data_IF_259927268530
#
_entry.id   IF_259927268530
#
_cell.length_a   1.000
_cell.length_b   1.000
_cell.length_c   1.000
_cell.angle_alpha   90.00
_cell.angle_beta   90.00
_cell.angle_gamma   90.00
#
_symmetry.space_group_name_H-M   'P 1'
#
loop_
_entity.id
_entity.type
_entity.pdbx_description
1 polymer ?
#
# COMPACT_ATOMS: atom_id res chain seq x y z
N UNK A 1 -18.87 -5.28 -7.17
CA UNK A 1 -18.65 -4.13 -7.13
C UNK A 1 -17.41 -3.27 -7.08
N UNK A 2 -16.97 -2.60 -8.08
CA UNK A 2 -15.90 -1.68 -7.74
C UNK A 2 -15.89 -0.44 -7.04
N UNK A 3 -15.94 -0.92 -5.99
CA UNK A 3 -16.19 0.29 -4.63
C UNK A 3 -14.57 0.84 -4.81
N UNK A 4 -14.57 2.45 -4.28
CA UNK A 4 -13.87 3.27 -4.44
C UNK A 4 -12.31 3.29 -5.29
N UNK A 5 -12.78 3.85 -6.77
CA UNK A 5 -11.08 3.87 -7.09
C UNK A 5 -10.81 5.33 -6.72
N UNK A 6 -11.78 6.30 -6.81
CA UNK A 6 -11.04 7.78 -6.05
C UNK A 6 -9.99 7.55 -4.79
N UNK A 7 -10.26 6.46 -3.86
CA UNK A 7 -9.21 6.12 -2.62
C UNK A 7 -7.81 5.50 -3.01
N UNK A 8 -8.12 4.68 -4.15
CA UNK A 8 -6.69 4.19 -4.93
C UNK A 8 -5.78 4.90 -5.75
N UNK A 9 -6.14 5.90 -6.48
CA UNK A 9 -6.11 7.34 -6.54
C UNK A 9 -5.30 8.13 -5.48
N UNK A 10 -5.74 8.09 -4.48
CA UNK A 10 -5.15 9.00 -3.52
C UNK A 10 -4.17 8.25 -2.94
N UNK A 11 -4.54 6.96 -2.87
CA UNK A 11 -2.95 6.18 -2.00
C UNK A 11 -1.92 5.84 -2.94
N UNK A 12 -1.68 5.76 -4.41
CA UNK A 12 -1.17 5.75 -5.46
C UNK A 12 -0.32 6.94 -5.45
N UNK A 13 -0.98 7.95 -5.66
CA UNK A 13 -0.65 9.18 -5.52
C UNK A 13 0.67 9.27 -4.54
N UNK A 14 -0.05 9.70 -2.86
CA UNK A 14 0.81 9.20 -2.47
C UNK A 14 2.16 8.84 -1.77
N UNK A 15 1.60 7.07 -2.51
CA UNK A 15 3.08 6.52 -2.69
C UNK A 15 4.10 6.98 -3.54
N UNK A 16 3.80 7.34 -4.27
CA UNK A 16 4.53 7.96 -5.84
C UNK A 16 5.04 9.83 -5.25
N UNK A 17 4.59 10.31 -4.24
CA UNK A 17 5.31 11.67 -3.04
C UNK A 17 4.30 12.80 -4.18
N UNK A 18 3.55 12.43 -4.68
CA UNK A 18 3.17 13.52 -5.54
C UNK A 18 1.98 14.05 -4.61
N UNK A 19 2.03 15.74 -4.62
CA UNK A 19 0.56 16.80 -4.27
C UNK A 19 -0.58 16.62 -4.83
N UNK A 20 -1.45 16.75 -4.06
CA UNK A 20 -3.08 17.31 -5.14
C UNK A 20 -2.56 18.50 -5.97
N UNK A 21 -1.34 19.81 -5.57
CA UNK A 21 -1.12 20.53 -6.73
C UNK A 21 -0.50 19.83 -7.67
N UNK A 22 0.52 19.42 -7.74
CA UNK A 22 1.39 18.55 -8.45
C UNK A 22 0.20 17.86 -9.74
N UNK A 23 -0.89 16.92 -9.09
CA UNK A 23 -1.59 16.43 -10.06
C UNK A 23 -2.41 17.28 -10.30
N UNK A 24 -3.25 18.34 -10.30
CA UNK A 24 -3.92 19.29 -10.79
C UNK A 24 -3.34 19.85 -11.93
N UNK A 25 -2.14 20.35 -11.47
CA UNK A 25 -1.53 20.86 -12.81
C UNK A 25 -1.14 20.65 -13.84
N UNK A 26 -0.71 18.86 -13.94
CA UNK A 26 -0.79 17.94 -14.70
C UNK A 26 -1.92 17.73 -15.37
N UNK A 27 -3.44 17.50 -14.79
CA UNK A 27 -4.56 17.61 -15.68
C UNK A 27 -5.37 18.50 -15.85
N UNK A 28 -4.42 20.02 -16.04
CA UNK A 28 -5.11 21.46 -16.13
C UNK A 28 -6.12 21.91 -15.20
N UNK A 29 -6.20 21.38 -14.27
CA UNK A 29 -7.45 21.50 -13.03
C UNK A 29 -6.80 22.18 -11.84
N UNK A 30 -7.65 23.10 -11.09
CA UNK A 30 -7.58 23.53 -9.54
C UNK A 30 -7.32 22.29 -8.77
N UNK A 31 -6.31 22.78 -8.03
CA UNK A 31 -6.24 21.89 -6.88
C UNK A 31 -7.62 21.56 -6.33
N UNK A 32 -8.59 22.27 -5.81
CA UNK A 32 -10.12 22.23 -5.27
C UNK A 32 -10.30 21.10 -6.20
N UNK A 33 -10.60 21.39 -7.37
CA UNK A 33 -11.42 20.28 -8.27
C UNK A 33 -10.61 18.64 -8.44
N UNK A 34 -9.59 18.85 -8.20
CA UNK A 34 -8.46 17.29 -8.00
C UNK A 34 -8.75 16.79 -6.94
N UNK A 35 -9.16 17.61 -5.67
CA UNK A 35 -9.32 17.24 -4.43
C UNK A 35 -10.59 16.87 -4.38
N UNK A 36 -11.92 17.31 -4.76
CA UNK A 36 -12.90 16.40 -5.04
C UNK A 36 -12.81 15.24 -6.05
N UNK A 37 -11.89 14.74 -6.84
CA UNK A 37 -12.07 13.59 -7.47
C UNK A 37 -11.66 12.83 -6.51
N UNK A 38 -10.87 13.12 -5.65
CA UNK A 38 -10.11 11.79 -4.55
C UNK A 38 -11.10 11.41 -3.09
N UNK A 39 -11.85 12.56 -3.20
CA UNK A 39 -13.13 12.43 -2.03
C UNK A 39 -14.50 12.27 -2.35
N UNK A 40 -14.27 11.54 -4.28
CA UNK A 40 -15.90 11.05 -4.45
C UNK A 40 -17.05 12.22 -4.90
N UNK A 41 -16.32 13.16 -4.22
CA UNK A 41 -17.74 14.25 -4.83
C UNK A 41 -17.81 14.64 -6.44
N UNK A 42 -16.88 14.09 -7.09
CA UNK A 42 -17.20 14.35 -8.49
C UNK A 42 -16.74 13.12 -9.23
N UNK A 43 -17.93 12.59 -9.91
CA UNK A 43 -17.60 11.52 -10.95
C UNK A 43 -16.23 10.77 -11.79
N UNK A 44 -15.76 9.83 -11.38
CA UNK A 44 -14.63 10.12 -11.94
C UNK A 44 -15.12 9.10 -13.11
N UNK A 45 -14.66 9.94 -14.78
CA UNK A 45 -15.28 9.41 -15.58
C UNK A 45 -14.14 8.33 -15.77
N UNK A 46 -14.03 7.69 -16.97
CA UNK A 46 -12.86 6.54 -17.84
C UNK A 46 -12.01 7.14 -18.32
N UNK A 47 -11.97 8.31 -18.90
CA UNK A 47 -11.01 9.24 -19.52
C UNK A 47 -10.34 9.53 -18.50
N UNK A 48 -10.75 10.37 -17.43
CA UNK A 48 -10.11 11.15 -16.33
C UNK A 48 -9.29 9.89 -15.77
N UNK A 49 -9.73 8.98 -15.52
CA UNK A 49 -9.03 7.55 -14.79
C UNK A 49 -7.95 7.28 -15.48
N UNK A 50 -7.97 7.28 -17.24
CA UNK A 50 -6.79 7.18 -17.91
C UNK A 50 -5.74 8.34 -17.86
N UNK A 51 -5.99 9.81 -18.07
CA UNK A 51 -5.48 10.72 -17.87
C UNK A 51 -4.42 10.79 -16.64
N UNK A 52 -5.55 10.40 -15.28
CA UNK A 52 -4.65 10.28 -13.90
C UNK A 52 -3.69 9.19 -13.90
N UNK A 53 -3.90 7.87 -14.49
CA UNK A 53 -2.98 6.39 -15.12
C UNK A 53 -2.17 6.63 -15.63
N UNK A 54 -1.94 8.03 -16.82
CA UNK A 54 -0.63 8.15 -17.79
C UNK A 54 -0.19 8.95 -16.54
N UNK A 55 -0.18 9.63 -16.04
CA UNK A 55 0.27 10.57 -14.75
C UNK A 55 0.94 9.92 -13.52
N UNK A 56 0.35 8.79 -13.30
CA UNK A 56 0.99 7.99 -12.37
C UNK A 56 2.00 6.92 -13.04
N UNK A 57 1.73 6.59 -14.54
CA UNK A 57 2.49 5.66 -14.65
C UNK A 57 2.11 4.29 -14.71
N UNK A 58 0.52 3.78 -14.26
CA UNK A 58 0.20 2.38 -13.99
C UNK A 58 -0.99 2.17 -15.42
N UNK A 59 -1.36 1.33 -15.25
CA UNK A 59 -2.49 1.18 -15.86
C UNK A 59 -3.63 0.94 -15.38
N UNK A 60 -5.01 2.21 -16.25
CA UNK A 60 -6.10 2.03 -15.61
C UNK A 60 -6.73 1.17 -14.96
N UNK A 61 -6.83 -0.66 -14.93
CA UNK A 61 -6.95 -1.28 -14.80
C UNK A 61 -6.48 -1.96 -13.52
N UNK A 62 -4.86 -1.58 -13.16
CA UNK A 62 -4.19 -1.64 -12.36
C UNK A 62 -4.57 -0.55 -11.25
N UNK A 63 -4.88 0.32 -11.54
CA UNK A 63 -5.45 1.59 -10.61
C UNK A 63 -6.46 0.95 -9.99
N UNK A 64 -7.71 0.45 -10.39
CA UNK A 64 -8.82 -0.24 -10.38
C UNK A 64 -8.53 -1.49 -9.26
N UNK A 65 -7.54 -2.25 -9.36
CA UNK A 65 -6.74 -3.54 -8.82
C UNK A 65 -6.42 -2.93 -7.58
N UNK A 66 -6.00 -2.21 -7.48
CA UNK A 66 -5.06 -1.58 -6.38
C UNK A 66 -5.27 -2.21 -5.20
N UNK A 67 -4.78 -2.36 -4.00
CA UNK A 67 -4.91 -2.74 -2.67
C UNK A 67 -3.87 -2.08 -1.78
N UNK A 68 -3.64 -1.54 -1.21
CA UNK A 68 -2.53 -0.62 -0.16
C UNK A 68 -2.28 -2.06 0.77
N UNK A 69 -2.91 -3.00 0.90
CA UNK A 69 -2.59 -4.03 2.22
C UNK A 69 -1.52 -5.12 1.25
N UNK A 70 -1.45 -4.66 0.51
CA UNK A 70 -0.98 -5.72 -0.60
C UNK A 70 0.72 -5.47 -1.25
N UNK A 71 1.13 -4.18 -0.96
CA UNK A 71 2.05 -3.58 -1.51
C UNK A 71 3.37 -3.52 -0.05
N UNK A 72 2.71 -4.10 1.24
CA UNK A 72 4.10 -5.13 2.19
C UNK A 72 4.28 -6.71 1.70
N UNK A 73 3.23 -7.05 0.65
CA UNK A 73 3.92 -8.56 0.43
C UNK A 73 4.71 -8.44 -0.84
N UNK A 74 5.43 -7.88 -1.25
CA UNK A 74 6.42 -8.05 -2.34
C UNK A 74 7.38 -6.90 -2.42
N UNK A 75 8.02 -7.38 -1.28
CA UNK A 75 10.26 -6.98 -1.14
C UNK A 75 10.62 -8.45 -1.74
N UNK A 76 10.41 -8.54 -3.17
CA UNK A 76 11.39 -9.22 -3.81
C UNK A 76 11.48 -10.81 -3.46
N UNK A 77 10.92 -11.94 -4.04
CA UNK A 77 11.41 -13.02 -4.07
C UNK A 77 11.28 -13.72 -5.75
N UNK A 78 11.51 -13.98 -6.58
CA UNK A 78 11.51 -14.17 -8.26
C UNK A 78 10.72 -15.44 -8.03
N UNK A 79 9.51 -15.57 -8.65
CA UNK A 79 8.89 -17.15 -8.81
C UNK A 79 7.25 -16.96 -8.91
N UNK A 80 6.86 -16.82 -10.07
CA UNK A 80 5.25 -17.48 -10.59
C UNK A 80 4.69 -16.61 -10.02
N UNK A 81 3.84 -15.64 -11.06
CA UNK A 81 2.25 -15.89 -11.39
C UNK A 81 1.06 -16.95 -10.84
N UNK A 82 0.52 -17.19 -9.68
CA UNK A 82 -0.36 -17.31 -9.60
C UNK A 82 -1.87 -17.02 -8.37
N UNK A 83 -2.62 -16.36 -8.97
CA UNK A 83 -3.94 -15.92 -8.24
C UNK A 83 -4.32 -17.25 -7.35
N UNK A 84 -5.00 -17.34 -6.15
CA UNK A 84 -6.62 -17.40 -5.88
C UNK A 84 -6.63 -17.01 -4.79
N UNK A 85 -7.54 -16.37 -3.73
CA UNK A 85 -8.73 -16.69 -3.03
C UNK A 85 -8.06 -16.12 -1.60
N UNK A 86 -8.67 -15.70 -1.08
CA UNK A 86 -9.29 -15.89 0.50
C UNK A 86 -8.19 -16.61 1.13
N UNK A 87 -7.18 -16.33 1.52
CA UNK A 87 -6.34 -16.75 3.13
C UNK A 87 -5.93 -15.50 4.42
N UNK A 88 -7.30 -16.07 5.00
CA UNK A 88 -7.10 -15.54 6.32
C UNK A 88 -5.89 -15.14 6.48
N UNK A 89 -5.36 -13.67 7.42
CA UNK A 89 -4.33 -13.58 8.04
C UNK A 89 -3.40 -14.54 9.00
N UNK A 90 -2.41 -15.11 8.00
CA UNK A 90 -1.93 -16.72 8.33
C UNK A 90 -0.69 -16.27 8.60
N UNK A 91 0.11 -15.48 9.55
CA UNK A 91 1.40 -14.80 9.21
C UNK A 91 1.97 -16.75 9.61
N UNK A 92 3.25 -16.71 8.88
CA UNK A 92 3.62 -17.90 8.45
C UNK A 92 4.48 -18.29 10.24
N UNK A 93 3.74 -19.93 10.76
CA UNK A 93 4.33 -20.36 11.50
C UNK A 93 5.83 -20.32 11.80
N UNK A 94 6.69 -20.31 10.92
CA UNK A 94 8.16 -20.10 10.79
C UNK A 94 8.22 -18.78 11.29
N UNK A 95 7.85 -17.49 10.99
CA UNK A 95 7.95 -16.85 11.65
C UNK A 95 7.53 -16.54 13.15
N UNK A 96 6.73 -16.82 13.45
CA UNK A 96 6.02 -16.80 14.93
C UNK A 96 7.39 -17.74 15.35
N UNK A 97 7.66 -18.86 15.42
CA UNK A 97 8.41 -19.60 16.18
C UNK A 97 10.26 -18.55 16.04
N UNK A 98 10.17 -18.35 14.99
CA UNK A 98 11.37 -17.48 15.28
C UNK A 98 11.57 -16.06 15.90
N UNK A 99 9.91 -15.85 16.06
CA UNK A 99 10.20 -14.20 16.84
C UNK A 99 10.30 -14.65 18.58
N UNK A 100 9.13 -15.83 18.92
CA UNK A 100 9.92 -16.66 20.13
C UNK A 100 10.76 -17.25 20.62
N UNK A 101 11.77 -17.51 19.66
CA UNK A 101 13.06 -17.76 20.17
C UNK A 101 14.04 -16.55 20.22
N UNK A 102 13.55 -15.50 19.48
CA UNK A 102 14.39 -14.40 19.71
C UNK A 102 14.09 -13.71 20.92
N UNK A 103 12.90 -13.55 21.49
CA UNK A 103 11.96 -13.01 22.82
C UNK A 103 12.83 -13.74 23.75
N UNK A 104 12.71 -15.66 24.06
CA UNK A 104 13.40 -16.39 24.75
C UNK A 104 14.91 -16.11 25.01
N UNK A 105 15.90 -15.35 24.03
CA UNK A 105 16.92 -14.94 24.10
C UNK A 105 17.08 -13.72 24.30
N UNK A 106 16.53 -13.19 23.92
CA UNK A 106 16.63 -11.39 24.61
C UNK A 106 16.79 -11.69 26.28
N UNK A 107 15.27 -12.08 26.63
CA UNK A 107 14.97 -12.59 28.12
C UNK A 107 16.16 -13.12 28.92
N UNK A 108 16.88 -13.91 28.50
CA UNK A 108 17.91 -14.70 29.11
C UNK A 108 18.93 -13.87 29.02
N UNK A 109 19.46 -12.73 28.41
CA UNK A 109 20.64 -11.70 27.86
C UNK A 109 20.28 -10.89 28.95
N UNK A 110 19.32 -9.96 29.20
CA UNK A 110 18.67 -9.12 30.16
C UNK A 110 18.74 -9.74 31.78
N UNK A 111 18.31 -11.13 31.83
CA UNK A 111 18.62 -11.36 33.17
C UNK A 111 19.78 -11.26 33.23
N UNK A 112 20.76 -12.68 32.91
CA UNK A 112 22.17 -12.08 32.83
C UNK A 112 22.67 -10.67 33.23
N UNK A 113 22.27 -9.94 32.07
CA UNK A 113 23.42 -8.54 32.18
C UNK A 113 23.01 -7.79 33.55
N UNK A 114 21.70 -8.33 34.30
CA UNK A 114 21.30 -7.75 35.81
C UNK A 114 21.31 -8.73 36.28
N UNK A 115 22.42 -9.82 36.76
CA UNK A 115 22.87 -10.73 37.26
C UNK A 115 24.27 -9.97 37.41
N UNK A 116 24.93 -9.67 36.23
CA UNK A 116 26.51 -8.64 36.44
C UNK A 116 26.15 -7.36 36.96
N UNK A 117 25.06 -7.05 37.33
CA UNK A 117 25.19 -4.84 37.62
C UNK A 117 24.73 -5.55 39.19
N UNK A 118 25.01 -6.39 39.93
CA UNK A 118 24.94 -6.79 41.58
C UNK A 118 26.53 -6.48 41.54
#
# INVERSE_FOLDING_TARGET
MIHQAEIKIKQLRELKNFTQEYMAQQLGLSTRAYSKIESGETQLTINRLNEISEILGIDPIEVLGFDHQNIFNNCTQEGNYNTIGSATYLLPDKLIDQYEKRIQQLESEVLFLRALVK
#
